data_IF_333927807499
#
_entry.id   IF_333927807499
#
_cell.length_a   1.000
_cell.length_b   1.000
_cell.length_c   1.000
_cell.angle_alpha   90.00
_cell.angle_beta   90.00
_cell.angle_gamma   90.00
#
_symmetry.space_group_name_H-M   'P 1'
#
loop_
_entity.id
_entity.type
_entity.pdbx_description
1 polymer ?
#
# COMPACT_ATOMS: atom_id res chain seq x y z
N UNK A 1 25.13 1.13 -9.39
CA UNK A 1 23.32 0.77 -9.91
C UNK A 1 22.99 -0.22 -8.94
N UNK A 2 21.80 -0.60 -8.90
CA UNK A 2 21.10 -1.59 -7.72
C UNK A 2 19.81 -1.74 -8.55
N UNK A 3 19.43 -3.23 -7.89
CA UNK A 3 18.13 -3.24 -8.14
C UNK A 3 17.33 -4.06 -7.15
N UNK A 4 15.94 -2.91 -6.89
CA UNK A 4 15.23 -3.04 -6.05
C UNK A 4 13.80 -4.18 -6.41
N UNK A 5 13.68 -4.91 -5.74
CA UNK A 5 12.28 -5.51 -6.41
C UNK A 5 11.07 -5.21 -5.42
N UNK A 6 10.10 -4.94 -5.68
CA UNK A 6 8.33 -4.78 -5.09
C UNK A 6 7.99 -6.16 -4.85
N UNK A 7 7.89 -6.68 -3.76
CA UNK A 7 6.79 -8.15 -3.70
C UNK A 7 5.68 -7.30 -2.53
N UNK A 8 4.74 -8.40 -2.69
CA UNK A 8 3.10 -8.13 -2.55
C UNK A 8 2.97 -9.09 -2.08
N UNK A 9 3.83 -10.17 -1.97
CA UNK A 9 3.33 -11.48 -1.26
C UNK A 9 2.80 -11.89 -0.07
N UNK A 10 2.57 -10.88 0.70
CA UNK A 10 2.36 -10.41 2.24
C UNK A 10 1.14 -9.78 1.97
N UNK A 11 0.40 -9.72 1.25
CA UNK A 11 -1.08 -8.52 1.67
C UNK A 11 -2.01 -9.36 0.43
N UNK A 12 -3.25 -9.44 1.50
CA UNK A 12 -4.16 -9.77 0.36
C UNK A 12 -4.99 -8.62 -0.81
N UNK A 13 -5.86 -9.40 -1.40
CA UNK A 13 -5.86 -8.58 -2.94
C UNK A 13 -6.22 -6.95 -2.61
N UNK A 14 -7.19 -6.54 -1.50
CA UNK A 14 -7.55 -5.08 -1.36
C UNK A 14 -6.32 -4.09 -0.70
N UNK A 15 -5.53 -5.02 -0.31
CA UNK A 15 -3.99 -4.08 0.15
C UNK A 15 -3.41 -4.19 -0.93
N UNK A 16 -3.37 -4.92 -1.88
CA UNK A 16 -2.29 -4.74 -3.02
C UNK A 16 -3.40 -3.70 -4.04
N UNK A 17 -4.22 -3.28 -3.61
CA UNK A 17 -5.27 -2.25 -5.06
C UNK A 17 -4.74 -1.12 -4.20
N UNK A 18 -4.69 -0.70 -2.61
CA UNK A 18 -4.62 0.57 -2.23
C UNK A 18 -2.92 0.58 -2.13
N UNK A 19 -2.39 -0.09 -2.51
CA UNK A 19 -0.45 -0.02 -2.07
C UNK A 19 -0.22 0.70 -3.42
N UNK A 20 -0.93 0.10 -4.49
CA UNK A 20 -0.02 0.66 -6.01
C UNK A 20 0.36 2.15 -6.00
N UNK A 21 -0.84 2.87 -5.47
CA UNK A 21 -0.39 4.31 -5.42
C UNK A 21 0.18 4.73 -4.74
N UNK A 22 1.66 4.13 -3.70
CA UNK A 22 2.14 4.12 -2.96
C UNK A 22 3.77 3.75 -4.42
N UNK A 23 3.44 2.86 -4.30
CA UNK A 23 4.47 2.07 -5.60
C UNK A 23 4.88 2.99 -6.27
N UNK A 24 4.16 3.43 -7.18
CA UNK A 24 4.36 4.37 -7.96
C UNK A 24 5.46 5.37 -7.46
N UNK A 25 5.91 6.09 -6.46
CA UNK A 25 6.43 7.27 -6.34
C UNK A 25 7.63 6.60 -5.71
N UNK A 26 8.13 5.29 -5.10
CA UNK A 26 9.29 4.47 -5.13
C UNK A 26 9.47 3.79 -6.21
N UNK A 27 9.01 3.71 -7.24
CA UNK A 27 9.25 2.94 -8.18
C UNK A 27 9.86 4.41 -9.04
N UNK A 28 9.40 5.35 -9.37
CA UNK A 28 9.73 6.97 -9.61
C UNK A 28 11.12 7.37 -9.11
N UNK A 29 11.31 7.48 -7.83
CA UNK A 29 12.46 8.24 -7.17
C UNK A 29 13.29 7.00 -7.48
N UNK A 30 13.10 5.64 -7.33
CA UNK A 30 14.39 4.58 -7.53
C UNK A 30 14.87 4.51 -9.38
N UNK A 31 13.68 4.99 -10.15
CA UNK A 31 14.47 5.16 -11.58
C UNK A 31 15.01 6.47 -11.83
N UNK A 32 14.55 7.83 -11.21
CA UNK A 32 15.41 8.92 -11.52
C UNK A 32 16.70 8.69 -10.65
N UNK A 33 17.02 8.28 -10.05
CA UNK A 33 18.67 7.55 -9.57
C UNK A 33 19.41 6.31 -10.12
N UNK A 34 18.48 5.65 -11.72
CA UNK A 34 19.09 5.25 -12.64
C UNK A 34 19.15 3.64 -12.11
N UNK A 35 18.46 3.66 -11.07
CA UNK A 35 18.21 2.00 -10.47
C UNK A 35 17.46 1.35 -11.28
N UNK A 36 17.63 -0.46 -10.92
CA UNK A 36 16.72 -1.60 -11.83
C UNK A 36 15.31 -1.57 -10.78
N UNK A 37 14.23 -1.15 -11.02
CA UNK A 37 13.02 -1.69 -10.45
C UNK A 37 11.73 -3.08 -11.09
N UNK A 38 11.13 -4.07 -10.53
CA UNK A 38 10.58 -4.66 -10.54
C UNK A 38 9.23 -4.92 -9.92
N UNK A 39 8.50 -5.60 -10.05
CA UNK A 39 7.41 -5.87 -9.28
C UNK A 39 6.74 -7.16 -9.33
N UNK A 40 6.41 -8.01 -8.02
CA UNK A 40 5.76 -9.23 -8.39
C UNK A 40 4.63 -9.38 -7.09
N UNK A 41 3.86 -9.70 -7.34
CA UNK A 41 2.75 -10.43 -6.58
C UNK A 41 3.14 -11.78 -5.52
N UNK A 42 3.83 -12.72 -6.04
CA UNK A 42 3.93 -13.85 -5.58
C UNK A 42 5.65 -14.29 -5.23
N UNK A 43 6.36 -13.58 -5.99
CA UNK A 43 7.86 -13.96 -6.03
C UNK A 43 8.88 -12.81 -5.43
N UNK A 44 10.01 -13.28 -5.12
CA UNK A 44 11.05 -12.57 -4.29
C UNK A 44 12.39 -12.80 -5.63
N UNK A 45 13.23 -12.03 -5.56
CA UNK A 45 14.20 -12.02 -6.43
C UNK A 45 16.12 -12.27 -5.41
N UNK A 46 16.75 -13.12 -5.86
CA UNK A 46 17.72 -13.21 -5.01
C UNK A 46 18.77 -12.14 -5.01
N UNK A 47 18.61 -11.81 -6.06
CA UNK A 47 19.78 -10.83 -6.56
C UNK A 47 19.16 -9.08 -6.61
N UNK A 48 18.20 -9.33 -6.29
CA UNK A 48 17.75 -7.79 -5.76
C UNK A 48 17.15 -7.37 -4.39
N UNK A 49 17.41 -6.43 -4.21
CA UNK A 49 16.86 -5.91 -2.45
C UNK A 49 15.69 -5.65 -2.52
N UNK A 50 15.35 -7.00 -2.08
CA UNK A 50 13.84 -7.20 -1.63
C UNK A 50 12.73 -6.19 -1.23
N UNK A 51 11.57 -5.64 -1.79
CA UNK A 51 11.24 -4.77 -0.42
C UNK A 51 9.49 -5.40 -0.81
N UNK A 52 8.99 -5.17 0.74
CA UNK A 52 7.94 -5.76 1.19
C UNK A 52 7.29 -4.41 1.73
N UNK A 53 5.61 -4.44 1.87
CA UNK A 53 4.97 -3.22 2.16
C UNK A 53 4.88 -4.09 3.99
N UNK A 54 4.65 -3.11 4.57
CA UNK A 54 3.90 -3.70 6.17
C UNK A 54 2.67 -4.36 5.73
N UNK A 55 2.59 -5.50 5.84
CA UNK A 55 1.25 -6.91 6.18
C UNK A 55 1.89 -7.98 6.73
N UNK A 56 1.83 -8.14 8.27
CA UNK A 56 2.99 -9.44 7.92
C UNK A 56 2.02 -10.74 9.06
N UNK A 57 1.58 -11.70 8.74
CA UNK A 57 0.74 -12.50 9.35
C UNK A 57 1.59 -13.55 10.49
N UNK A 58 1.58 -13.95 11.40
CA UNK A 58 1.88 -15.21 11.58
C UNK A 58 2.86 -16.35 10.95
N UNK A 59 3.79 -16.82 11.27
CA UNK A 59 4.39 -17.46 10.04
C UNK A 59 5.49 -17.16 8.80
N UNK A 60 4.97 -16.19 8.27
CA UNK A 60 5.35 -15.31 7.74
C UNK A 60 7.11 -15.05 7.40
N UNK A 61 7.76 -15.02 8.80
CA UNK A 61 9.19 -14.87 9.21
C UNK A 61 10.26 -16.22 8.59
N UNK A 62 8.81 -17.32 8.88
CA UNK A 62 10.17 -18.56 8.69
C UNK A 62 10.26 -18.49 7.03
N UNK A 63 9.18 -18.31 6.53
CA UNK A 63 8.87 -18.42 5.03
C UNK A 63 9.98 -17.53 4.67
N UNK A 64 10.33 -16.08 4.72
CA UNK A 64 11.41 -15.20 4.42
C UNK A 64 12.83 -15.45 4.88
N UNK A 65 12.70 -15.76 6.17
CA UNK A 65 14.17 -16.63 6.12
C UNK A 65 14.45 -17.76 5.72
N UNK A 66 13.89 -18.75 5.25
CA UNK A 66 13.95 -20.18 4.43
C UNK A 66 14.70 -19.52 2.79
N UNK A 67 13.91 -18.42 2.43
CA UNK A 67 14.01 -17.87 1.38
C UNK A 67 15.54 -17.22 1.15
N UNK A 68 16.01 -17.08 1.88
CA UNK A 68 17.72 -16.71 2.06
C UNK A 68 17.77 -15.49 1.38
N UNK A 69 16.85 -14.69 0.93
CA UNK A 69 17.08 -12.90 0.64
C UNK A 69 17.12 -12.18 1.38
N UNK A 70 17.92 -11.06 1.01
CA UNK A 70 17.57 -9.79 1.76
C UNK A 70 16.85 -8.91 1.31
N UNK A 71 16.40 -8.29 2.33
CA UNK A 71 15.12 -7.38 1.84
C UNK A 71 14.65 -6.29 2.95
N UNK A 72 13.83 -5.50 2.53
CA UNK A 72 13.46 -4.03 3.70
C UNK A 72 11.89 -3.69 3.63
N UNK A 73 11.59 -3.13 4.77
CA UNK A 73 10.03 -3.25 4.43
C UNK A 73 9.86 -1.54 4.22
N UNK A 74 8.31 -1.34 3.61
CA UNK A 74 7.58 0.07 3.84
C UNK A 74 6.43 -0.14 4.91
N UNK A 75 7.06 0.68 6.09
CA UNK A 75 6.09 0.59 6.85
C UNK A 75 5.07 2.11 6.58
N UNK A 76 3.78 1.63 6.57
CA UNK A 76 2.81 2.93 6.32
C UNK A 76 1.71 2.60 7.50
N UNK A 77 2.11 2.11 9.09
CA UNK A 77 1.28 2.29 10.21
C UNK A 77 1.99 3.20 10.84
N UNK A 78 1.38 4.06 11.47
CA UNK A 78 1.39 4.51 13.01
C UNK A 78 1.93 3.40 14.12
N UNK A 79 3.08 3.59 14.34
CA UNK A 79 3.25 2.68 16.04
C UNK A 79 2.87 3.38 17.35
N UNK A 80 2.05 3.59 17.99
CA UNK A 80 1.14 3.93 19.48
C UNK A 80 1.76 3.55 20.14
N UNK A 81 3.19 2.36 20.56
CA UNK A 81 3.49 1.65 21.50
C UNK A 81 2.59 0.45 21.76
N UNK A 82 1.54 0.42 21.88
CA UNK A 82 0.64 -1.24 22.20
C UNK A 82 0.47 -1.46 20.88
N UNK A 83 0.06 -1.13 19.52
CA UNK A 83 -0.22 -1.31 18.51
C UNK A 83 0.27 -0.43 17.29
N UNK A 84 -0.53 -0.90 15.98
CA UNK A 84 -0.70 0.18 14.80
C UNK A 84 -1.86 1.09 14.86
N UNK A 85 -2.12 2.41 15.30
CA UNK A 85 -3.04 3.32 15.00
C UNK A 85 -4.17 2.99 15.52
N UNK A 86 -3.59 3.09 17.06
CA UNK A 86 -4.61 3.43 18.34
C UNK A 86 -5.44 2.07 17.91
N UNK A 87 -5.34 1.11 17.26
CA UNK A 87 -6.14 -0.13 17.26
C UNK A 87 -5.62 -1.44 17.79
N UNK A 88 -6.64 -1.77 18.83
CA UNK A 88 -6.55 -2.95 20.23
C UNK A 88 -7.05 -4.38 19.82
N UNK A 89 -7.63 -4.07 18.75
CA UNK A 89 -8.19 -5.21 18.46
C UNK A 89 -7.15 -6.56 18.20
N UNK A 90 -7.58 -7.92 18.58
CA UNK A 90 -6.89 -9.07 18.73
C UNK A 90 -5.92 -9.28 17.23
N UNK A 91 -6.51 -8.89 16.37
CA UNK A 91 -5.78 -8.99 15.05
C UNK A 91 -4.47 -7.86 14.76
N UNK A 92 -4.71 -6.57 15.21
CA UNK A 92 -4.24 -5.52 15.52
C UNK A 92 -2.94 -5.69 16.22
N UNK A 93 -3.23 -6.27 17.48
CA UNK A 93 -2.02 -6.67 18.49
C UNK A 93 -0.82 -7.87 17.52
N UNK A 94 -1.63 -8.87 17.07
CA UNK A 94 -0.76 -10.30 16.36
C UNK A 94 0.11 -9.42 15.07
N UNK A 95 -0.66 -8.53 14.12
CA UNK A 95 -0.16 -7.76 13.21
C UNK A 95 1.41 -6.97 13.78
N UNK A 96 1.16 -6.22 14.62
CA UNK A 96 2.13 -5.60 15.46
C UNK A 96 3.57 -6.39 15.96
N UNK A 97 2.80 -7.42 16.91
CA UNK A 97 3.73 -8.68 17.23
C UNK A 97 4.57 -9.02 15.71
N UNK A 98 3.75 -9.72 15.16
CA UNK A 98 4.35 -10.34 13.92
C UNK A 98 5.26 -9.27 13.13
N UNK A 99 4.73 -8.04 13.03
CA UNK A 99 5.92 -6.71 12.25
C UNK A 99 7.22 -6.81 13.00
N UNK A 100 7.28 -6.93 14.57
CA UNK A 100 8.34 -6.67 15.49
C UNK A 100 9.03 -8.20 15.16
N UNK A 101 9.02 -8.85 14.93
CA UNK A 101 9.64 -10.20 14.41
C UNK A 101 10.09 -10.21 13.44
N UNK A 102 9.41 -10.05 12.34
CA UNK A 102 10.22 -9.62 10.85
C UNK A 102 11.09 -8.71 11.08
N UNK A 103 10.41 -7.50 11.13
CA UNK A 103 11.31 -6.11 11.69
C UNK A 103 13.11 -6.47 11.72
N UNK A 104 13.07 -7.09 13.14
CA UNK A 104 14.22 -7.84 13.34
C UNK A 104 15.45 -8.39 12.44
N UNK A 105 14.93 -9.16 11.11
CA UNK A 105 15.41 -9.66 10.25
C UNK A 105 15.91 -8.44 8.69
N UNK A 106 14.75 -7.57 9.11
CA UNK A 106 15.08 -6.42 7.92
C UNK A 106 16.27 -5.75 7.48
N UNK A 107 16.33 -5.28 6.53
CA UNK A 107 17.94 -4.54 6.28
C UNK A 107 17.75 -3.49 6.91
N UNK A 108 16.76 -2.91 6.42
CA UNK A 108 16.15 -1.27 6.30
C UNK A 108 14.35 -1.13 6.71
N UNK A 109 13.71 -0.02 7.31
CA UNK A 109 13.06 0.36 7.16
C UNK A 109 12.52 2.01 6.65
N UNK A 110 11.83 1.68 5.57
CA UNK A 110 11.38 3.02 5.21
C UNK A 110 9.96 3.35 5.42
N UNK A 111 9.88 4.21 6.46
CA UNK A 111 8.29 5.13 7.04
C UNK A 111 7.67 5.90 5.99
N UNK A 112 6.64 6.16 6.12
CA UNK A 112 6.03 7.27 5.60
C UNK A 112 5.29 7.85 6.67
N UNK A 113 5.51 7.62 7.49
CA UNK A 113 5.46 8.92 9.08
C UNK A 113 6.71 9.24 9.68
N UNK A 114 7.02 10.82 9.87
CA UNK A 114 8.58 11.03 9.99
C UNK A 114 8.35 10.58 11.55
N UNK A 115 7.64 11.28 12.54
CA UNK A 115 7.76 10.60 13.95
C UNK A 115 7.81 9.32 14.55
N UNK A 116 7.27 8.71 13.33
CA UNK A 116 7.45 6.92 13.58
C UNK A 116 9.35 6.45 13.21
N UNK A 117 10.35 7.15 12.61
CA UNK A 117 11.44 6.81 12.56
C UNK A 117 11.89 6.57 13.47
N UNK A 118 11.81 7.11 15.11
CA UNK A 118 12.69 6.81 16.00
C UNK A 118 12.30 5.13 16.74
N UNK A 119 10.75 4.56 16.38
CA UNK A 119 9.87 3.74 16.29
C UNK A 119 11.28 2.59 15.79
N UNK A 120 10.59 2.52 14.53
CA UNK A 120 11.28 1.35 13.45
C UNK A 120 12.84 1.65 13.77
N UNK A 121 13.83 2.78 13.98
CA UNK A 121 15.33 2.51 14.54
C UNK A 121 15.82 1.59 15.24
N UNK A 122 14.74 0.77 16.16
CA UNK A 122 15.09 -0.38 16.89
C UNK A 122 15.13 -1.65 16.28
N UNK A 123 15.17 -1.71 15.04
CA UNK A 123 14.92 -2.75 14.75
C UNK A 123 15.93 -2.94 13.09
N UNK A 124 16.45 -2.12 12.56
CA UNK A 124 17.16 -1.63 11.75
C UNK A 124 17.52 -0.23 11.23
N UNK A 125 18.33 0.03 10.57
CA UNK A 125 18.25 1.53 9.91
C UNK A 125 17.06 1.86 9.40
N UNK A 126 16.54 3.00 9.66
CA UNK A 126 15.17 3.50 9.47
C UNK A 126 15.08 4.88 8.92
N UNK A 127 14.44 4.89 7.80
CA UNK A 127 14.12 6.76 7.10
C UNK A 127 12.88 6.90 6.83
N UNK A 128 12.53 8.12 6.98
CA UNK A 128 11.27 8.83 6.42
C UNK A 128 11.29 8.86 4.87
N UNK A 129 10.39 8.04 4.79
CA UNK A 129 10.27 8.64 2.94
C UNK A 129 9.08 9.90 2.75
N UNK A 130 9.28 10.99 2.36
CA UNK A 130 8.32 11.83 1.94
C UNK A 130 7.92 11.45 0.32
N UNK A 131 6.47 11.90 -0.14
CA UNK A 131 6.49 11.57 -1.39
C UNK A 131 6.47 12.75 -2.06
N UNK A 132 7.28 13.34 -3.07
CA UNK A 132 8.06 14.19 -3.64
C UNK A 132 7.35 13.84 -5.15
N UNK A 133 7.09 15.15 -5.98
CA UNK A 133 7.48 15.79 -7.44
C UNK A 133 8.53 14.57 -7.86
N UNK A 134 8.08 13.83 -9.12
CA UNK A 134 8.41 12.78 -10.37
C UNK A 134 7.95 13.64 -11.67
N UNK A 135 8.72 13.77 -12.66
CA UNK A 135 8.28 13.55 -14.10
C UNK A 135 7.48 12.36 -14.69
N UNK A 136 7.92 11.07 -14.00
CA UNK A 136 6.71 9.86 -14.22
C UNK A 136 5.79 9.63 -13.77
N UNK A 137 5.45 10.40 -12.90
CA UNK A 137 4.03 10.60 -12.44
C UNK A 137 3.64 11.53 -12.55
N UNK A 138 3.65 12.80 -13.61
CA UNK A 138 2.39 13.74 -14.48
C UNK A 138 1.68 13.04 -15.12
N UNK A 139 0.91 13.12 -15.11
CA UNK A 139 -0.67 12.62 -16.10
C UNK A 139 0.05 12.66 -17.53
N UNK A 140 -0.38 12.11 -18.21
CA UNK A 140 0.17 12.06 -19.59
C UNK A 140 -0.81 13.27 -20.37
N UNK A 141 -2.06 13.09 -19.88
CA UNK A 141 -2.82 13.69 -20.70
C UNK A 141 -3.74 14.62 -19.29
N UNK A 142 -4.51 15.86 -19.76
CA UNK A 142 -5.45 16.19 -18.68
C UNK A 142 -6.52 17.31 -19.65
N UNK A 143 -7.83 16.83 -18.64
CA UNK A 143 -8.82 17.27 -19.41
C UNK A 143 -8.73 18.99 -19.18
N UNK A 144 -8.27 19.92 -20.01
CA UNK A 144 -8.13 21.50 -19.99
C UNK A 144 -9.09 21.59 -19.66
N UNK A 145 -10.46 21.19 -20.10
CA UNK A 145 -12.07 21.89 -19.17
C UNK A 145 -12.71 21.30 -18.51
N UNK A 146 -12.27 21.09 -16.93
CA UNK A 146 -12.93 20.03 -15.96
C UNK A 146 -14.66 20.53 -16.03
N UNK A 147 -15.12 19.85 -15.84
CA UNK A 147 -16.42 20.30 -15.83
C UNK A 147 -17.00 19.90 -14.42
N UNK A 148 -16.53 19.22 -13.94
CA UNK A 148 -16.42 18.63 -12.17
C UNK A 148 -15.82 19.83 -11.00
N UNK A 149 -17.08 20.13 -10.19
CA UNK A 149 -16.04 21.09 -9.46
C UNK A 149 -15.49 20.70 -8.57
N UNK A 150 -15.52 19.35 -8.00
CA UNK A 150 -14.73 19.05 -6.56
C UNK A 150 -14.56 17.16 -6.87
N UNK A 151 -13.71 16.96 -7.04
CA UNK A 151 -13.16 15.38 -6.48
C UNK A 151 -12.40 14.65 -5.35
N UNK A 152 -13.17 13.28 -5.09
CA UNK A 152 -12.48 12.33 -3.70
C UNK A 152 -12.29 11.38 -4.29
N UNK A 153 -11.07 10.81 -4.13
CA UNK A 153 -10.67 9.08 -4.01
C UNK A 153 -9.81 8.48 -2.81
N UNK A 154 -10.47 7.33 -2.05
CA UNK A 154 -10.35 6.75 -1.22
C UNK A 154 -11.69 6.36 -0.62
N UNK A 155 -11.45 5.27 0.76
CA UNK A 155 -12.22 4.87 1.59
C UNK A 155 -13.01 5.83 1.85
N UNK A 156 -14.26 5.48 1.73
CA UNK A 156 -15.55 5.84 2.43
C UNK A 156 -15.63 5.45 3.62
N UNK A 157 -16.09 6.69 4.84
CA UNK A 157 -16.23 6.65 6.07
C UNK A 157 -17.11 7.64 6.52
N UNK A 158 -18.17 7.35 7.37
CA UNK A 158 -19.17 8.47 7.72
C UNK A 158 -18.69 10.10 8.08
N UNK A 159 -17.20 10.00 8.43
CA UNK A 159 -16.61 11.32 8.05
C UNK A 159 -16.58 11.93 7.40
N UNK A 160 -16.45 11.12 6.02
CA UNK A 160 -16.45 11.81 4.69
C UNK A 160 -17.33 11.92 3.78
N UNK A 161 -17.84 10.68 3.80
CA UNK A 161 -19.56 11.32 3.74
C UNK A 161 -20.64 12.54 3.91
N UNK A 162 -20.56 12.79 5.56
CA UNK A 162 -20.75 14.30 6.02
C UNK A 162 -19.76 15.29 5.27
N UNK A 163 -18.60 15.26 4.92
CA UNK A 163 -17.37 15.98 4.28
C UNK A 163 -18.58 16.66 2.94
N UNK A 164 -18.42 15.30 2.16
CA UNK A 164 -18.75 15.20 0.92
C UNK A 164 -20.47 16.08 0.53
N UNK A 165 -20.93 15.35 1.56
CA UNK A 165 -23.02 15.85 1.19
C UNK A 165 -22.80 16.93 1.70
N UNK A 166 -21.65 17.89 2.77
CA UNK A 166 -22.33 19.19 2.49
C UNK A 166 -21.58 20.23 1.50
N UNK A 167 -20.60 19.42 0.45
CA UNK A 167 -20.03 20.07 -0.88
C UNK A 167 -21.13 19.88 -1.49
N UNK A 168 -21.66 18.52 -1.49
CA UNK A 168 -22.74 18.89 -2.54
C UNK A 168 -24.08 19.05 -2.51
N UNK A 169 -24.29 19.45 -1.57
CA UNK A 169 -25.13 21.27 -1.51
C UNK A 169 -25.22 22.26 -2.26
N UNK A 170 -23.93 22.10 -2.75
CA UNK A 170 -23.66 23.74 -3.69
C UNK A 170 -22.64 23.70 -4.58
N UNK A 171 -22.40 22.48 -5.23
CA UNK A 171 -21.33 22.37 -6.16
C UNK A 171 -21.34 20.73 -6.77
N UNK A 172 -20.71 20.50 -7.99
CA UNK A 172 -20.68 19.01 -8.15
C UNK A 172 -19.64 18.53 -7.75
N UNK A 173 -19.78 17.38 -6.98
CA UNK A 173 -18.55 16.47 -5.92
C UNK A 173 -18.73 14.81 -6.93
N UNK A 174 -17.86 14.76 -7.22
CA UNK A 174 -17.71 12.95 -7.95
C UNK A 174 -16.71 12.44 -6.66
N UNK A 175 -17.46 11.22 -6.38
CA UNK A 175 -16.45 10.28 -5.23
C UNK A 175 -17.09 8.95 -6.03
N UNK A 176 -16.33 8.41 -6.88
CA UNK A 176 -16.36 6.72 -7.43
C UNK A 176 -17.01 5.77 -6.01
N UNK A 177 -17.92 4.93 -5.69
CA UNK A 177 -18.27 4.10 -5.17
C UNK A 177 -17.29 3.60 -4.79
N UNK A 178 -16.53 1.94 -6.10
CA UNK A 178 -15.62 1.57 -6.15
C UNK A 178 -14.43 2.10 -5.89
N UNK A 179 -13.05 1.40 -5.38
CA UNK A 179 -11.58 1.44 -5.66
C UNK A 179 -11.77 2.32 -7.44
N UNK A 180 -11.27 2.89 -7.55
CA UNK A 180 -10.68 3.03 -9.35
C UNK A 180 -9.49 2.27 -10.00
N UNK A 181 -9.15 2.10 -10.41
CA UNK A 181 -7.84 1.52 -11.32
C UNK A 181 -6.86 2.90 -11.31
N UNK A 182 -5.50 2.61 -11.16
CA UNK A 182 -5.09 3.74 -11.40
C UNK A 182 -5.82 5.06 -13.22
N UNK A 183 -5.33 4.62 -13.98
CA UNK A 183 -6.38 5.14 -14.90
C UNK A 183 -7.41 5.81 -14.57
N UNK A 184 -8.53 5.16 -13.76
CA UNK A 184 -9.44 5.87 -13.37
C UNK A 184 -9.25 6.84 -12.38
N UNK A 185 -8.64 6.81 -11.37
CA UNK A 185 -8.11 7.95 -10.67
C UNK A 185 -7.15 9.26 -11.65
N UNK A 186 -6.36 9.20 -12.32
CA UNK A 186 -5.96 10.33 -13.40
C UNK A 186 -7.59 10.95 -14.16
N UNK A 187 -8.31 9.81 -14.52
CA UNK A 187 -9.58 10.37 -15.41
C UNK A 187 -10.33 11.25 -14.59
N UNK A 188 -10.49 10.77 -13.03
CA UNK A 188 -11.23 11.90 -11.72
C UNK A 188 -10.67 12.92 -11.98
N UNK A 189 -9.17 12.91 -11.99
CA UNK A 189 -8.75 14.42 -11.69
C UNK A 189 -8.47 14.83 -12.77
N UNK A 190 -8.49 14.54 -13.62
CA UNK A 190 -8.68 15.21 -15.48
C UNK A 190 -9.83 15.88 -15.40
N UNK A 191 -10.97 15.37 -14.89
CA UNK A 191 -12.31 15.83 -15.00
C UNK A 191 -13.18 16.88 -13.97
N UNK A 192 -11.55 16.84 -13.07
CA UNK A 192 -12.51 17.73 -11.47
C UNK A 192 -11.24 19.40 -11.91
N UNK A 193 -12.30 20.40 -11.34
CA UNK A 193 -10.96 21.66 -10.70
C UNK A 193 -10.55 21.32 -9.81
N UNK A 194 -11.13 21.33 -8.38
CA UNK A 194 -10.34 20.68 -7.38
C UNK A 194 -10.46 19.33 -7.03
N UNK A 195 -9.32 19.16 -6.12
CA UNK A 195 -9.45 17.89 -5.29
C UNK A 195 -9.20 18.20 -3.99
N UNK A 196 -10.04 16.93 -3.40
CA UNK A 196 -10.48 16.94 -2.08
C UNK A 196 -9.30 16.44 -1.44
N UNK A 197 -8.64 16.77 -0.62
CA UNK A 197 -7.98 16.03 0.63
C UNK A 197 -8.05 16.14 2.14
N UNK A 198 -8.88 15.01 2.68
CA UNK A 198 -9.21 15.24 4.30
C UNK A 198 -9.26 14.02 5.00
N UNK A 199 -9.00 14.14 6.30
CA UNK A 199 -8.74 12.99 7.32
C UNK A 199 -9.77 11.55 6.80
N UNK A 200 -9.58 10.62 7.49
CA UNK A 200 -9.79 9.71 7.09
C UNK A 200 -11.39 9.99 8.41
N UNK A 201 -10.38 10.01 9.46
CA UNK A 201 -11.65 10.14 10.53
C UNK A 201 -10.98 11.84 11.26
N UNK A 202 -11.55 12.01 12.45
CA UNK A 202 -11.18 13.24 13.08
C UNK A 202 -9.90 13.09 13.76
N UNK A 203 -9.81 12.02 14.49
CA UNK A 203 -8.27 11.81 14.96
C UNK A 203 -7.24 11.38 14.31
N UNK A 204 -7.16 11.05 12.71
CA UNK A 204 -6.61 10.91 12.63
C UNK A 204 -5.24 11.76 12.16
N UNK A 205 -4.74 11.85 12.05
CA UNK A 205 -3.20 12.87 12.24
C UNK A 205 -2.80 13.55 10.95
N UNK A 206 -2.65 13.05 9.38
CA UNK A 206 -2.80 13.61 8.31
C UNK A 206 -3.68 12.83 6.91
N UNK A 207 -4.20 14.10 6.17
CA UNK A 207 -4.84 13.25 5.05
C UNK A 207 -3.76 12.42 4.11
N UNK A 208 -4.29 11.78 3.17
CA UNK A 208 -3.06 10.83 2.33
C UNK A 208 -2.42 11.54 1.36
N UNK A 209 -1.17 11.36 1.60
CA UNK A 209 0.22 12.14 1.01
C UNK A 209 0.43 12.10 -0.21
N UNK A 210 -0.76 10.73 -1.02
CA UNK A 210 -0.57 10.02 -2.38
C UNK A 210 -0.98 10.74 -2.70
N UNK A 211 -2.95 10.72 -2.17
CA UNK A 211 -3.55 12.03 -2.80
C UNK A 211 -3.47 13.50 -3.25
N UNK A 212 -2.44 14.19 -2.34
CA UNK A 212 -2.32 15.21 -2.02
C UNK A 212 -0.99 15.74 -3.55
N UNK A 213 0.21 14.48 -3.43
CA UNK A 213 0.86 14.63 -4.56
C UNK A 213 0.57 14.51 -6.17
N UNK A 214 -0.75 13.70 -6.15
CA UNK A 214 -0.96 13.31 -7.52
C UNK A 214 -2.22 14.78 -7.50
N UNK A 215 -3.06 15.34 -6.90
CA UNK A 215 -3.69 16.63 -7.56
C UNK A 215 -2.66 17.73 -7.35
N UNK A 216 -1.39 17.76 -7.05
CA UNK A 216 -0.39 18.96 -7.03
C UNK A 216 -0.15 18.25 -8.66
N UNK A 217 0.41 17.34 -8.49
CA UNK A 217 1.18 16.71 -10.20
C UNK A 217 0.18 16.59 -11.53
N UNK A 218 -1.16 16.62 -10.99
CA UNK A 218 -2.30 17.16 -12.20
C UNK A 218 -2.36 18.13 -12.74
N UNK A 219 -1.93 19.20 -12.00
CA UNK A 219 -2.28 20.75 -11.59
C UNK A 219 -3.74 21.04 -11.64
N UNK A 220 -3.79 20.60 -10.30
CA UNK A 220 -5.41 20.79 -9.54
C UNK A 220 -5.27 21.43 -8.61
N UNK A 221 -6.04 22.60 -8.48
CA UNK A 221 -6.16 22.90 -6.94
C UNK A 221 -6.83 21.84 -5.77
N UNK A 222 -5.99 21.96 -4.88
CA UNK A 222 -5.82 21.07 -3.56
C UNK A 222 -6.76 21.91 -2.75
N UNK A 223 -8.09 21.28 -2.06
CA UNK A 223 -8.76 21.86 -0.71
C UNK A 223 -8.09 21.06 0.08
N UNK A 224 -7.05 21.09 1.13
CA UNK A 224 -6.28 20.37 2.13
C UNK A 224 -6.74 20.74 3.20
N UNK A 225 -7.25 19.93 4.40
CA UNK A 225 -7.87 20.17 5.32
C UNK A 225 -6.88 20.16 6.20
N UNK A 226 -7.34 21.45 7.61
CA UNK A 226 -6.58 21.20 8.66
C UNK A 226 -6.07 19.89 9.30
N UNK A 227 -4.64 20.28 9.80
CA UNK A 227 -3.62 19.47 10.42
C UNK A 227 -3.10 19.75 10.90
N UNK A 228 -2.72 19.50 12.71
CA UNK A 228 -2.31 20.40 14.14
C UNK A 228 -0.80 19.76 13.42
N UNK A 229 -0.05 18.72 12.69
CA UNK A 229 1.30 18.47 12.63
C UNK A 229 1.98 19.13 11.71
N UNK A 230 2.77 19.67 11.14
CA UNK A 230 3.55 20.22 9.89
C UNK A 230 3.33 19.16 8.59
N UNK A 231 3.00 19.18 7.42
CA UNK A 231 2.95 18.92 6.60
C UNK A 231 4.06 19.44 5.14
N UNK A 232 4.78 18.84 4.60
CA UNK A 232 5.92 19.84 3.62
C UNK A 232 4.67 20.11 2.39
N UNK A 233 4.15 18.89 2.15
CA UNK A 233 3.12 18.83 1.20
C UNK A 233 2.05 19.80 1.55
N UNK A 234 1.44 19.84 2.60
CA UNK A 234 0.68 20.60 3.03
C UNK A 234 0.86 22.48 3.10
N UNK A 235 1.75 23.00 3.40
CA UNK A 235 2.46 23.65 3.06
C UNK A 235 2.50 24.40 2.01
N UNK A 236 2.89 23.22 0.73
CA UNK A 236 3.10 23.80 -0.45
C UNK A 236 1.81 23.99 -1.08
N UNK A 237 0.87 23.11 -1.08
CA UNK A 237 -0.83 22.72 -1.31
C UNK A 237 -1.62 24.19 -0.50
N UNK A 238 -1.11 24.47 0.12
CA UNK A 238 -2.27 25.68 1.25
C UNK A 238 -3.11 24.31 2.10
N UNK A 239 -3.21 25.15 3.21
CA UNK A 239 -4.13 23.74 4.41
C UNK A 239 -5.28 24.94 4.50
N UNK A 240 -6.19 24.02 5.12
CA UNK A 240 -7.82 24.94 5.78
C UNK A 240 -7.05 25.21 7.02
N UNK A 241 -7.28 26.34 6.82
CA UNK A 241 -6.78 27.34 8.63
C UNK A 241 -8.21 26.46 9.69
N UNK A 242 -7.49 26.23 10.62
CA UNK A 242 -8.07 25.42 11.88
C UNK A 242 -9.72 26.35 12.20
N UNK A 243 -9.82 27.49 12.00
CA UNK A 243 -10.66 28.30 12.30
C UNK A 243 -12.08 28.23 11.17
N UNK A 244 -12.07 27.57 10.40
CA UNK A 244 -12.72 27.30 8.79
C UNK A 244 -12.91 25.90 8.83
N UNK A 245 -14.55 26.19 8.77
CA UNK A 245 -14.45 24.40 7.74
C UNK A 245 -14.73 24.55 6.78
N UNK A 246 -13.84 22.83 6.65
CA UNK A 246 -13.13 22.36 5.43
C UNK A 246 -14.36 22.63 4.58
N UNK A 247 -15.30 22.22 4.44
CA UNK A 247 -16.58 22.25 3.06
C UNK A 247 -16.64 23.55 2.64
N UNK A 248 -16.40 25.03 3.68
CA UNK A 248 -16.68 26.60 3.27
C UNK A 248 -15.18 26.64 2.98
N UNK A 249 -14.06 26.81 3.50
CA UNK A 249 -12.77 26.68 2.96
C UNK A 249 -12.74 26.14 0.90
N UNK A 250 -13.05 25.16 1.10
CA UNK A 250 -13.07 23.86 -0.76
C UNK A 250 -14.43 24.81 -1.14
N UNK A 251 -15.49 24.76 -1.13
CA UNK A 251 -16.13 26.29 -1.82
C UNK A 251 -15.54 27.35 -2.12
N UNK A 252 -15.02 28.32 -0.97
CA UNK A 252 -14.40 29.22 -1.43
C UNK A 252 -13.07 29.34 -2.86
N UNK A 253 -12.78 28.09 -2.72
CA UNK A 253 -11.93 28.22 -3.94
C UNK A 253 -12.30 28.02 -5.38
N UNK A 254 -13.70 27.87 -5.43
CA UNK A 254 -14.39 27.76 -6.37
C UNK A 254 -13.86 28.67 -6.99
N UNK A 255 -14.18 29.92 -6.13
CA UNK A 255 -14.61 31.84 -6.58
C UNK A 255 -12.84 32.32 -6.98
N UNK A 256 -11.83 31.63 -6.97
CA UNK A 256 -10.53 31.67 -7.91
C UNK A 256 -9.86 31.59 -9.10
N UNK A 257 -9.12 32.07 -9.87
CA UNK A 257 -8.62 31.59 -10.77
C UNK A 257 -7.66 30.22 -10.86
N UNK A 258 -8.40 29.04 -10.44
CA UNK A 258 -8.29 27.40 -10.00
C UNK A 258 -6.60 27.47 -11.13
N UNK A 259 -6.52 27.69 -11.92
CA UNK A 259 -5.16 27.36 -12.91
C UNK A 259 -4.15 27.95 -12.22
N UNK A 260 -3.98 29.37 -12.23
CA UNK A 260 -2.94 30.02 -12.20
C UNK A 260 -2.60 29.26 -10.65
N UNK A 261 -3.28 29.47 -9.71
CA UNK A 261 -3.48 28.50 -7.87
C UNK A 261 -2.48 27.17 -8.38
N UNK A 262 -2.84 26.26 -9.41
CA UNK A 262 -2.67 24.88 -9.41
C UNK A 262 -1.66 24.94 -10.03
N UNK A 263 -0.96 25.81 -11.00
CA UNK A 263 0.23 26.42 -11.88
C UNK A 263 1.26 26.20 -10.48
N UNK A 264 0.68 27.23 -10.10
CA UNK A 264 1.84 27.74 -8.48
C UNK A 264 1.90 26.67 -7.95
N UNK A 265 1.47 26.16 -7.47
CA UNK A 265 1.69 25.00 -6.19
C UNK A 265 2.38 23.91 -6.89
N UNK A 266 1.85 23.51 -8.40
CA UNK A 266 2.83 22.75 -9.03
C UNK A 266 4.51 22.79 -8.92
N UNK A 267 4.50 23.93 -9.46
CA UNK A 267 6.03 24.20 -9.47
C UNK A 267 6.68 24.51 -8.07
N UNK A 268 6.11 24.90 -7.28
CA UNK A 268 6.12 24.73 -5.93
C UNK A 268 6.56 23.23 -5.18
N UNK A 269 5.62 22.67 -5.77
CA UNK A 269 6.29 20.73 -5.37
C UNK A 269 7.21 20.66 -6.18
N UNK A 270 7.24 20.79 -7.49
CA UNK A 270 8.28 20.52 -8.66
C UNK A 270 9.71 20.76 -7.59
N UNK A 271 10.43 22.27 -7.01
CA UNK A 271 11.09 22.62 -6.95
C UNK A 271 11.77 22.35 -5.46
N UNK A 272 10.59 21.97 -4.29
CA UNK A 272 11.12 22.39 -2.82
C UNK A 272 10.77 20.91 -2.68
N UNK A 273 10.20 19.63 -2.99
CA UNK A 273 10.32 18.23 -2.54
C UNK A 273 10.72 17.13 -4.21
N UNK A 274 11.53 17.73 -5.11
CA UNK A 274 11.84 16.41 -5.81
C UNK A 274 12.04 15.37 -5.33
N UNK A 275 11.67 13.88 -5.92
CA UNK A 275 11.45 12.78 -5.55
C UNK A 275 12.96 12.08 -5.52
N UNK A 276 13.79 12.45 -6.53
CA UNK A 276 15.35 11.50 -6.48
C UNK A 276 15.94 12.47 -5.34
N UNK A 277 15.48 13.53 -5.27
CA UNK A 277 16.51 13.65 -3.63
C UNK A 277 15.64 12.99 -2.26
N UNK A 278 14.94 12.87 -2.29
CA UNK A 278 14.02 11.83 -1.21
C UNK A 278 14.64 10.76 -1.18
N UNK A 279 14.35 9.99 -2.10
CA UNK A 279 15.24 8.80 -2.51
C UNK A 279 16.52 8.73 -2.27
N UNK A 280 17.31 9.63 -2.66
CA UNK A 280 18.65 9.66 -2.60
C UNK A 280 19.17 9.23 -0.53
N UNK A 281 18.61 10.54 -0.45
CA UNK A 281 18.58 10.60 1.55
C UNK A 281 18.01 9.51 1.73
N UNK A 282 16.66 9.09 1.36
CA UNK A 282 16.66 7.55 2.08
C UNK A 282 17.31 6.41 1.93
N UNK A 283 18.31 6.21 0.57
CA UNK A 283 18.62 4.88 0.17
C UNK A 283 20.61 5.30 1.41
N UNK A 284 21.02 7.00 1.38
CA UNK A 284 22.34 7.39 1.92
C UNK A 284 21.38 6.59 3.44
N UNK A 285 20.83 7.00 4.06
CA UNK A 285 20.40 6.76 5.08
C UNK A 285 20.22 5.19 5.83
N UNK A 286 19.89 4.42 4.68
CA UNK A 286 19.51 2.89 5.28
C UNK A 286 20.23 1.51 4.81
N UNK A 287 20.97 2.42 3.33
CA UNK A 287 21.49 1.29 2.53
C UNK A 287 23.35 1.41 2.65
N UNK A 288 23.84 1.11 4.28
CA UNK A 288 24.91 0.80 4.49
C UNK A 288 25.51 -0.54 4.64
N UNK A 289 25.50 -1.59 3.48
CA UNK A 289 25.32 -2.56 3.55
C UNK A 289 25.93 -3.50 2.56
N UNK A 290 27.01 -4.07 2.84
CA UNK A 290 27.32 -4.95 0.54
C UNK A 290 26.05 -5.88 0.66
N UNK A 291 25.62 -5.25 -0.90
CA UNK A 291 25.08 -6.52 -1.26
C UNK A 291 25.42 -7.00 -1.63
N UNK A 292 24.93 -8.40 -1.03
CA UNK A 292 25.25 -9.91 -1.21
C UNK A 292 25.43 -10.33 -2.48
N UNK A 293 26.34 -11.01 -3.83
CA UNK A 293 25.94 -11.14 -5.11
C UNK A 293 25.50 -12.59 -5.17
N UNK A 294 24.12 -12.38 -4.62
CA UNK A 294 23.10 -14.04 -4.74
C UNK A 294 23.40 -14.05 -6.26
N UNK A 295 23.20 -15.49 -6.75
CA UNK A 295 22.03 -16.27 -7.60
C UNK A 295 21.37 -15.60 -8.12
N UNK A 296 21.00 -15.27 -9.16
CA UNK A 296 19.88 -14.36 -10.05
C UNK A 296 18.72 -16.00 -10.00
N UNK A 297 17.79 -15.70 -9.53
CA UNK A 297 16.70 -16.43 -9.54
C UNK A 297 15.61 -16.04 -8.84
N UNK A 298 14.16 -15.88 -9.05
CA UNK A 298 12.69 -16.02 -8.64
C UNK A 298 12.53 -17.31 -7.54
N UNK A 299 12.31 -16.64 -6.52
CA UNK A 299 11.73 -17.88 -5.10
C UNK A 299 10.21 -17.38 -5.19
N UNK A 300 9.52 -17.99 -5.59
CA UNK A 300 7.79 -17.78 -5.01
C UNK A 300 7.86 -17.83 -3.27
N UNK A 301 7.53 -16.99 -2.97
CA UNK A 301 6.75 -16.89 -1.30
C UNK A 301 5.37 -17.31 -1.02
N UNK A 302 5.28 -17.99 -0.06
CA UNK A 302 3.28 -18.23 0.34
C UNK A 302 3.59 -18.23 1.52
N UNK A 303 3.22 -16.31 1.54
CA UNK A 303 2.85 -16.17 2.71
C UNK A 303 1.60 -16.04 3.38
N UNK A 304 0.85 -15.88 2.76
CA UNK A 304 -0.63 -15.97 2.90
C UNK A 304 -0.97 -17.11 3.11
N UNK A 305 -1.93 -17.35 4.53
CA UNK A 305 -2.49 -18.45 5.26
C UNK A 305 -3.22 -19.11 4.15
N UNK A 306 -3.73 -20.66 4.40
CA UNK A 306 -4.31 -21.26 3.51
C UNK A 306 -5.71 -20.61 3.68
N UNK A 307 -6.74 -20.67 2.92
CA UNK A 307 -7.74 -19.92 2.65
C UNK A 307 -9.27 -21.49 2.05
N UNK A 308 -9.83 -21.15 3.06
CA UNK A 308 -11.13 -22.28 3.16
C UNK A 308 -11.69 -21.81 1.71
N UNK A 309 -11.58 -22.00 0.53
CA UNK A 309 -12.61 -21.87 -0.56
C UNK A 309 -14.03 -22.34 -0.83
N UNK A 310 -14.30 -23.60 -0.18
CA UNK A 310 -15.54 -23.98 -0.61
C UNK A 310 -15.48 -25.54 0.62
N UNK A 311 -16.42 -26.14 0.62
CA UNK A 311 -17.23 -27.42 1.28
C UNK A 311 -17.98 -28.31 0.98
N UNK A 312 -18.14 -29.48 1.74
CA UNK A 312 -19.34 -30.22 0.97
C UNK A 312 -19.39 -31.12 2.24
N UNK A 313 -20.06 -32.15 2.12
CA UNK A 313 -20.53 -33.07 3.52
C UNK A 313 -19.45 -33.69 3.81
N UNK A 314 -18.52 -34.24 3.10
CA UNK A 314 -17.52 -35.03 3.22
C UNK A 314 -15.44 -34.02 3.31
N UNK A 315 -15.16 -33.23 2.50
CA UNK A 315 -14.09 -32.58 2.57
C UNK A 315 -14.76 -31.09 2.88
N UNK A 316 -13.40 -30.10 3.14
CA UNK A 316 -13.07 -28.70 2.90
C UNK A 316 -12.27 -28.92 2.12
N UNK A 317 -12.19 -27.88 0.86
CA UNK A 317 -11.92 -27.22 0.13
C UNK A 317 -11.01 -26.01 0.42
N UNK A 318 -9.41 -26.07 0.02
CA UNK A 318 -8.30 -25.65 0.80
C UNK A 318 -8.03 -24.84 -0.17
N UNK A 319 -7.41 -23.50 -0.12
CA UNK A 319 -6.40 -22.99 -1.59
C UNK A 319 -5.25 -22.75 -0.83
N UNK A 320 -4.27 -23.07 -1.13
CA UNK A 320 -2.69 -22.47 -0.16
C UNK A 320 -1.36 -22.67 -1.44
N UNK A 321 -0.81 -21.23 -1.54
CA UNK A 321 0.35 -20.77 -2.15
C UNK A 321 -0.12 -21.27 -3.59
N UNK A 322 -1.68 -20.86 -4.50
CA UNK A 322 -1.37 -21.41 -5.79
C UNK A 322 -2.21 -22.60 -5.97
N UNK A 323 -1.97 -23.89 -5.24
CA UNK A 323 -2.94 -24.86 -5.40
C UNK A 323 -4.03 -25.34 -4.50
N UNK A 324 -4.55 -26.26 -5.21
CA UNK A 324 -6.08 -26.49 -3.94
C UNK A 324 -5.91 -28.24 -3.63
N UNK A 325 -5.97 -27.84 -2.19
CA UNK A 325 -6.16 -29.29 -1.46
C UNK A 325 -7.72 -29.30 -0.54
N UNK A 326 -8.23 -30.88 -1.21
CA UNK A 326 -9.33 -31.34 -0.10
C UNK A 326 -8.83 -31.82 0.95
N UNK A 327 -9.44 -31.63 1.90
CA UNK A 327 -9.37 -32.29 3.06
C UNK A 327 -10.36 -32.73 3.82
N UNK A 328 -10.50 -34.13 4.12
CA UNK A 328 -11.66 -34.73 4.80
C UNK A 328 -11.74 -34.27 6.03
N UNK A 329 -13.53 -33.77 6.55
CA UNK A 329 -13.72 -33.02 7.78
C UNK A 329 -13.38 -34.40 9.18
N UNK A 330 -13.69 -35.94 8.53
CA UNK A 330 -13.18 -36.52 10.02
C UNK A 330 -11.41 -36.41 10.01
N UNK A 331 -11.00 -35.68 8.83
CA UNK A 331 -9.31 -35.30 10.09
C UNK A 331 -8.99 -34.32 10.92
N UNK A 332 -10.54 -33.80 10.99
CA UNK A 332 -10.35 -32.44 12.28
C UNK A 332 -9.08 -31.46 11.87
N UNK A 333 -8.05 -30.85 12.21
CA UNK A 333 -7.18 -30.16 12.14
C UNK A 333 -5.99 -30.65 11.37
N UNK A 334 -5.90 -29.76 9.95
CA UNK A 334 -4.91 -30.16 9.41
C UNK A 334 -4.09 -28.83 8.67
N UNK A 335 -2.74 -29.13 9.33
CA UNK A 335 -1.85 -28.12 8.41
C UNK A 335 -1.28 -28.00 7.43
N UNK A 336 -1.66 -27.67 6.38
CA UNK A 336 -1.31 -27.62 4.37
C UNK A 336 -0.07 -27.15 4.35
N UNK A 337 0.45 -26.28 5.03
CA UNK A 337 2.00 -26.25 5.12
C UNK A 337 2.82 -26.76 5.06
N UNK A 338 2.69 -27.99 5.31
CA UNK A 338 3.54 -28.94 5.01
C UNK A 338 3.87 -29.38 4.15
N UNK A 339 3.04 -29.27 3.12
CA UNK A 339 2.98 -29.65 1.31
C UNK A 339 2.46 -30.88 1.32
N UNK A 340 2.53 -31.27 0.11
CA UNK A 340 0.94 -32.60 -0.60
C UNK A 340 1.97 -33.73 0.44
N UNK A 341 3.12 -33.96 -0.20
CA UNK A 341 4.07 -35.46 0.30
C UNK A 341 3.76 -35.47 1.89
N UNK A 342 4.46 -34.37 2.25
CA UNK A 342 4.36 -34.40 4.00
C UNK A 342 2.94 -34.73 4.47
N UNK A 343 1.72 -34.30 3.68
CA UNK A 343 -0.12 -34.57 4.27
C UNK A 343 -0.23 -35.87 4.12
N UNK A 344 0.31 -36.29 2.60
CA UNK A 344 -0.02 -37.79 1.91
C UNK A 344 0.36 -38.68 3.00
N UNK A 345 1.65 -38.22 3.33
CA UNK A 345 1.96 -39.39 4.15
C UNK A 345 1.93 -39.70 5.31
N UNK A 346 1.21 -37.95 6.16
CA UNK A 346 0.63 -38.40 7.57
C UNK A 346 -1.05 -39.11 7.37
N UNK A 347 -2.06 -38.60 6.16
CA UNK A 347 -3.12 -38.62 6.42
C UNK A 347 -3.43 -39.69 5.46
N UNK A 348 -3.01 -40.12 4.68
CA UNK A 348 -2.92 -41.05 3.30
C UNK A 348 -3.85 -40.40 2.31
N UNK A 349 -3.34 -40.96 0.91
CA UNK A 349 -3.49 -39.89 -0.22
C UNK A 349 -5.28 -40.64 -0.43
N UNK A 350 -5.76 -41.19 0.04
CA UNK A 350 -7.60 -41.09 0.14
C UNK A 350 -8.06 -40.08 1.16
N UNK A 351 -7.59 -39.56 1.74
CA UNK A 351 -8.00 -38.64 2.75
C UNK A 351 -7.93 -36.78 2.32
N UNK A 352 -6.73 -36.64 1.60
CA UNK A 352 -6.14 -35.91 1.11
C UNK A 352 -5.62 -35.33 -0.41
N UNK A 353 -6.71 -34.92 -1.20
CA UNK A 353 -6.11 -34.66 -2.90
C UNK A 353 -6.07 -33.40 -2.76
N UNK A 354 -5.01 -33.51 -4.24
CA UNK A 354 -4.50 -31.89 -4.64
C UNK A 354 -4.99 -31.83 -6.10
N UNK A 355 -5.12 -30.59 -6.71
CA UNK A 355 -4.90 -30.25 -7.65
C UNK A 355 -4.49 -28.96 -8.26
N UNK A 356 -4.24 -28.18 -9.05
CA UNK A 356 -3.41 -27.32 -9.52
C UNK A 356 -4.62 -26.32 -10.05
N UNK A 357 -6.10 -27.11 -10.02
CA UNK A 357 -7.03 -25.71 -10.27
C UNK A 357 -8.38 -26.24 -9.24
N UNK A 358 -9.33 -25.59 -9.15
CA UNK A 358 -10.54 -26.23 -8.35
C UNK A 358 -11.38 -26.49 -9.21
N UNK A 359 -11.70 -26.83 -9.89
CA UNK A 359 -12.30 -27.43 -11.08
C UNK A 359 -11.77 -28.91 -11.27
N UNK A 360 -10.76 -29.43 -11.17
CA UNK A 360 -9.76 -30.18 -11.33
C UNK A 360 -10.06 -30.94 -9.99
N UNK A 361 -10.26 -30.55 -8.95
CA UNK A 361 -10.16 -30.67 -7.32
C UNK A 361 -11.52 -31.62 -7.24
N UNK A 362 -12.32 -30.50 -7.89
CA UNK A 362 -14.10 -31.19 -7.49
C UNK A 362 -14.01 -32.64 -8.45
N UNK A 363 -13.41 -32.46 -9.81
CA UNK A 363 -13.31 -33.54 -10.75
C UNK A 363 -12.98 -35.27 -9.69
N UNK A 364 -11.80 -34.86 -9.02
CA UNK A 364 -11.15 -36.21 -7.89
C UNK A 364 -12.04 -36.31 -6.50
N UNK A 365 -12.49 -35.21 -5.91
CA UNK A 365 -13.66 -35.38 -5.25
C UNK A 365 -15.06 -36.42 -5.57
N UNK A 366 -15.70 -36.24 -7.07
CA UNK A 366 -16.73 -37.02 -6.97
C UNK A 366 -16.22 -38.28 -7.89
N UNK A 367 -15.35 -38.56 -7.46
CA UNK A 367 -14.22 -40.07 -7.97
C UNK A 367 -14.17 -40.68 -6.85
N UNK A 368 -14.01 -40.41 -5.87
CA UNK A 368 -14.22 -41.02 -4.39
C UNK A 368 -15.37 -41.54 -3.70
#
# INVERSE_FOLDING_TARGET
MAWFHFCTANHHEVGKSTLVDMADWFQAGLLELGHKVTFSRTHVEKSAINIFWEYFEPGMLAEIVRSKIDYGIIATEIPDGKGFNWRDEPEWVTRFQTFAEVARNAKFIWTMVESSVPFYSRFCPAAYIELGFSEHLIPASLNKNPTVDFCFFGLRTPYREKVVEQLGKHASVEWPQNFLSPAGVIELIGNSRIGLNFKQSAQWPIPSPTRLGRLMMAKRVVAAEYVPVFTRQGEIAGICPETIPFHEYALSLLNFAWRQRADAVFERYKATLPMKLIMEKVLDSTMCYPVTPGESGAVPLKLLPPMLVGENAIWNFVCWGGEYFSIKKELGVVDVTLGLEALQKKYHMKNILHAENLLELHGLVDMQ
#
